data_IF_555691128042
#
_entry.id   IF_555691128042
#
_cell.length_a   1.000
_cell.length_b   1.000
_cell.length_c   1.000
_cell.angle_alpha   90.00
_cell.angle_beta   90.00
_cell.angle_gamma   90.00
#
_symmetry.space_group_name_H-M   'P 1'
#
loop_
_entity.id
_entity.type
_entity.pdbx_description
1 polymer ?
#
# COMPACT_ATOMS: atom_id res chain seq x y z
N UNK A 1 1.26 -11.73 24.14
CA UNK A 1 2.45 -11.24 23.48
C UNK A 1 2.76 -11.02 22.28
N UNK A 2 3.38 -10.54 21.83
CA UNK A 2 3.49 -10.33 20.54
C UNK A 2 3.65 -11.55 19.88
N UNK A 3 4.78 -12.42 20.45
CA UNK A 3 4.60 -14.11 19.68
C UNK A 3 3.22 -14.72 20.02
N UNK A 4 2.49 -14.52 20.84
CA UNK A 4 0.76 -14.88 21.03
C UNK A 4 0.02 -14.60 19.69
N UNK A 5 0.07 -13.02 19.45
CA UNK A 5 -0.67 -12.34 18.50
C UNK A 5 0.17 -12.94 16.90
N UNK A 6 0.93 -13.13 17.18
CA UNK A 6 2.25 -13.75 15.49
C UNK A 6 1.57 -15.26 15.53
N UNK A 7 1.53 -15.97 16.55
CA UNK A 7 0.70 -17.58 16.56
C UNK A 7 -0.06 -17.56 16.12
N UNK A 8 -1.54 -16.53 16.27
CA UNK A 8 -2.78 -16.66 16.01
C UNK A 8 -3.26 -16.11 14.67
N UNK A 9 -2.24 -15.88 13.73
CA UNK A 9 -2.31 -15.49 12.51
C UNK A 9 -1.45 -16.25 11.93
N UNK A 10 -1.66 -17.40 11.39
CA UNK A 10 -1.28 -18.25 9.95
C UNK A 10 -1.12 -18.06 9.07
N UNK A 11 -1.68 -16.76 8.34
CA UNK A 11 -1.95 -15.83 7.04
C UNK A 11 -0.52 -15.26 7.03
N UNK A 12 -0.08 -14.72 7.90
CA UNK A 12 1.71 -13.61 8.50
C UNK A 12 2.65 -14.54 7.87
N UNK A 13 2.37 -16.25 9.06
CA UNK A 13 3.56 -16.80 8.89
C UNK A 13 3.56 -17.61 7.15
N UNK A 14 2.76 -17.68 6.96
CA UNK A 14 3.01 -18.21 5.65
C UNK A 14 3.53 -16.85 4.53
N UNK A 15 3.29 -16.03 4.73
CA UNK A 15 3.26 -14.90 3.75
C UNK A 15 5.43 -14.34 3.93
N UNK A 16 5.68 -14.48 5.25
CA UNK A 16 6.77 -14.77 5.93
C UNK A 16 7.33 -15.68 5.45
N UNK A 17 7.51 -16.61 5.43
CA UNK A 17 8.04 -17.85 5.11
C UNK A 17 8.12 -18.09 3.67
N UNK A 18 7.19 -17.88 3.07
CA UNK A 18 7.04 -18.63 1.44
C UNK A 18 7.45 -17.37 0.83
N UNK A 19 7.22 -16.09 1.60
CA UNK A 19 7.29 -14.78 0.24
C UNK A 19 8.64 -14.34 0.53
N UNK A 20 9.09 -13.24 1.87
CA UNK A 20 10.18 -12.76 2.59
C UNK A 20 11.43 -13.69 2.63
N UNK A 21 11.47 -14.91 3.24
CA UNK A 21 12.42 -15.44 3.36
C UNK A 21 13.15 -16.31 2.32
N UNK A 22 12.05 -16.62 1.07
CA UNK A 22 12.77 -17.43 -0.05
C UNK A 22 13.05 -16.78 -1.20
N UNK A 23 11.93 -15.61 -1.21
CA UNK A 23 12.50 -15.09 -2.47
C UNK A 23 11.86 -13.66 -2.28
N UNK A 24 12.96 -12.90 -1.02
CA UNK A 24 12.89 -11.75 -0.97
C UNK A 24 12.33 -10.68 -2.49
N UNK A 25 13.25 -10.85 -3.39
CA UNK A 25 13.26 -9.84 -4.50
C UNK A 25 11.90 -9.97 -4.94
N UNK A 26 11.67 -11.52 -5.62
CA UNK A 26 10.10 -11.45 -5.60
C UNK A 26 8.84 -11.29 -5.11
N UNK A 27 9.16 -11.17 -3.62
CA UNK A 27 8.11 -10.09 -2.71
C UNK A 27 8.08 -9.00 -2.91
N UNK A 28 8.88 -7.99 -3.85
CA UNK A 28 8.80 -6.65 -3.73
C UNK A 28 8.68 -6.59 -6.02
N UNK A 29 8.24 -7.59 -6.20
CA UNK A 29 7.90 -7.35 -7.68
C UNK A 29 8.29 -7.60 -8.76
N UNK A 30 10.03 -7.78 -7.96
CA UNK A 30 11.18 -7.60 -9.26
C UNK A 30 11.22 -9.33 -9.89
N UNK A 31 10.58 -9.62 -10.44
CA UNK A 31 10.63 -10.77 -11.46
C UNK A 31 10.37 -10.26 -12.82
N UNK A 32 11.13 -10.43 -13.64
CA UNK A 32 10.95 -10.04 -15.29
C UNK A 32 10.54 -11.45 -15.80
N UNK A 33 9.28 -11.01 -15.10
CA UNK A 33 7.69 -11.81 -16.17
C UNK A 33 8.04 -11.44 -17.64
N UNK A 34 8.70 -12.31 -18.44
CA UNK A 34 8.40 -12.23 -20.02
C UNK A 34 6.80 -12.49 -19.98
N UNK A 35 6.36 -11.37 -20.66
CA UNK A 35 4.67 -11.44 -21.01
C UNK A 35 3.83 -12.58 -21.69
N UNK A 36 4.00 -13.77 -21.64
CA UNK A 36 2.55 -14.26 -22.15
C UNK A 36 1.53 -13.62 -22.04
N UNK A 37 1.17 -12.37 -22.96
CA UNK A 37 -0.32 -12.00 -23.17
C UNK A 37 -1.02 -12.69 -23.37
N UNK A 38 -1.77 -13.45 -22.79
CA UNK A 38 -3.06 -14.20 -23.03
C UNK A 38 -3.82 -12.79 -23.04
N UNK A 39 -4.46 -12.33 -24.56
CA UNK A 39 -5.24 -10.86 -24.76
C UNK A 39 -6.58 -11.21 -24.10
N UNK A 40 -7.10 -11.04 -22.69
CA UNK A 40 -8.48 -11.21 -22.37
C UNK A 40 -9.10 -10.42 -23.25
N UNK A 41 -10.00 -11.28 -24.61
CA UNK A 41 -11.20 -10.74 -24.95
C UNK A 41 -11.98 -10.19 -24.09
N UNK A 42 -12.17 -8.88 -23.69
CA UNK A 42 -13.08 -7.80 -22.84
C UNK A 42 -14.27 -8.35 -23.33
N UNK A 43 -15.06 -8.43 -21.68
CA UNK A 43 -16.55 -9.22 -21.14
C UNK A 43 -17.54 -8.63 -22.60
N UNK A 44 -18.15 -9.05 -23.24
CA UNK A 44 -19.25 -8.38 -24.13
C UNK A 44 -19.82 -7.80 -23.87
N UNK A 45 -20.74 -7.87 -22.10
CA UNK A 45 -21.45 -7.55 -21.32
C UNK A 45 -21.38 -6.29 -20.66
N UNK A 46 -19.96 -6.18 -20.19
CA UNK A 46 -19.82 -5.65 -19.26
C UNK A 46 -19.74 -5.56 -17.87
N UNK A 47 -20.07 -7.03 -17.78
CA UNK A 47 -19.96 -7.94 -16.62
C UNK A 47 -18.81 -8.08 -15.87
N UNK A 48 -18.54 -8.12 -15.08
CA UNK A 48 -16.66 -8.34 -14.43
C UNK A 48 -16.53 -9.83 -14.37
N UNK A 49 -15.59 -10.50 -14.59
CA UNK A 49 -15.70 -11.54 -14.43
C UNK A 49 -15.83 -12.17 -13.48
N UNK A 50 -15.86 -13.59 -12.95
CA UNK A 50 -15.96 -14.32 -12.35
C UNK A 50 -14.63 -14.01 -11.24
N UNK A 51 -14.62 -13.70 -9.67
CA UNK A 51 -13.48 -13.66 -9.22
C UNK A 51 -12.65 -14.54 -9.00
N UNK A 52 -13.13 -16.13 -9.30
CA UNK A 52 -11.96 -16.99 -9.10
C UNK A 52 -10.95 -17.06 -10.88
N UNK A 53 -11.94 -16.71 -11.93
CA UNK A 53 -10.67 -16.47 -12.84
C UNK A 53 -10.16 -14.89 -12.44
N UNK A 54 -10.55 -14.13 -12.67
CA UNK A 54 -9.93 -12.97 -11.74
C UNK A 54 -8.63 -13.83 -11.04
N UNK A 55 -8.86 -14.00 -10.45
CA UNK A 55 -8.16 -14.79 -8.80
C UNK A 55 -6.73 -15.38 -9.51
N UNK A 56 -7.25 -16.29 -10.54
CA UNK A 56 -6.69 -17.16 -11.30
C UNK A 56 -5.37 -17.29 -12.28
N UNK A 57 -5.76 -15.14 -12.86
CA UNK A 57 -4.83 -14.66 -13.59
C UNK A 57 -3.99 -13.97 -13.04
N UNK A 58 -4.02 -13.27 -11.92
CA UNK A 58 -3.09 -13.00 -11.00
C UNK A 58 -1.73 -13.63 -11.26
N UNK A 59 -0.58 -12.67 -11.47
CA UNK A 59 0.63 -13.10 -11.29
C UNK A 59 1.36 -12.17 -10.19
N UNK A 60 2.39 -13.00 -9.75
CA UNK A 60 2.87 -12.31 -8.23
C UNK A 60 2.76 -13.07 -6.80
N UNK A 61 3.43 -12.52 -6.27
CA UNK A 61 3.13 -13.83 -4.84
C UNK A 61 2.87 -13.10 -3.93
N UNK A 62 2.19 -12.24 -4.21
CA UNK A 62 1.51 -11.12 -2.49
C UNK A 62 -0.31 -11.50 -3.16
N UNK A 63 -1.01 -11.35 -4.03
CA UNK A 63 -2.04 -11.56 -3.49
C UNK A 63 -2.55 -12.46 -4.80
N UNK A 64 -2.61 -13.58 -3.20
CA UNK A 64 -3.55 -14.63 -3.46
C UNK A 64 -4.83 -15.22 -3.74
N UNK A 65 -5.80 -16.29 -3.49
CA UNK A 65 -7.12 -16.71 -3.42
C UNK A 65 -7.38 -15.88 -2.35
N UNK A 66 -8.37 -15.26 -1.60
CA UNK A 66 -9.42 -14.55 -0.79
C UNK A 66 -8.08 -13.33 -0.42
N UNK A 67 -7.51 -12.72 -1.33
CA UNK A 67 -6.76 -11.50 -0.60
C UNK A 67 -7.37 -10.06 -1.61
N UNK A 68 -7.38 -9.23 -1.53
CA UNK A 68 -7.72 -8.36 -2.74
C UNK A 68 -6.52 -7.07 -2.54
N UNK A 69 -6.58 -6.27 -3.59
CA UNK A 69 -5.73 -5.31 -4.12
C UNK A 69 -6.39 -3.99 -4.10
N UNK A 70 -5.97 -3.45 -2.49
CA UNK A 70 -6.58 -1.72 -2.59
C UNK A 70 -6.27 -0.78 -2.88
N UNK A 71 -6.37 0.08 -3.61
CA UNK A 71 -5.81 1.25 -4.30
C UNK A 71 -6.08 2.06 -2.72
N UNK A 72 -4.61 2.25 -2.13
CA UNK A 72 -5.22 3.21 -0.44
C UNK A 72 -5.29 4.83 -0.87
N UNK A 73 -5.93 4.97 -2.15
CA UNK A 73 -5.55 6.52 -2.58
C UNK A 73 -6.72 6.98 -2.59
N UNK A 74 -7.50 7.62 -1.92
CA UNK A 74 -8.52 8.01 -1.68
C UNK A 74 -8.87 10.09 -1.71
N UNK A 75 -8.74 10.35 -3.35
CA UNK A 75 -8.78 11.62 -3.47
C UNK A 75 -10.16 12.25 -2.26
N UNK A 76 -9.85 13.19 -2.10
CA UNK A 76 -10.99 14.15 -0.85
C UNK A 76 -11.32 13.90 0.15
N UNK A 77 -10.54 12.56 0.85
CA UNK A 77 -10.21 11.96 2.59
C UNK A 77 -9.46 12.74 3.19
N UNK A 78 -9.37 14.68 2.96
CA UNK A 78 -8.34 15.41 3.56
C UNK A 78 -9.35 15.90 4.64
N UNK A 79 -9.30 16.01 6.12
CA UNK A 79 -9.75 16.45 6.87
C UNK A 79 -9.18 18.22 6.87
N UNK A 80 -10.41 18.93 6.77
CA UNK A 80 -10.15 19.99 5.94
C UNK A 80 -10.21 20.85 7.47
N UNK A 81 -10.53 20.36 8.94
CA UNK A 81 -10.55 21.24 10.31
C UNK A 81 -9.53 20.98 9.71
N UNK A 82 -8.00 20.45 9.93
CA UNK A 82 -6.65 20.37 10.47
C UNK A 82 -6.05 22.11 9.88
N UNK A 83 -4.84 21.85 11.26
CA UNK A 83 -4.98 23.89 11.13
C UNK A 83 -3.48 24.06 9.95
N UNK A 84 -3.14 22.92 9.57
CA UNK A 84 -1.88 23.27 8.43
C UNK A 84 -2.47 22.21 7.25
N UNK A 85 -1.73 22.63 6.19
CA UNK A 85 -1.83 21.76 4.81
C UNK A 85 -0.25 21.80 4.08
N UNK A 86 0.09 20.68 4.12
CA UNK A 86 1.08 20.32 3.29
C UNK A 86 0.96 20.65 1.82
N UNK A 87 1.22 20.58 0.53
CA UNK A 87 0.96 19.96 -0.81
C UNK A 87 1.39 19.10 -0.52
N UNK A 88 0.81 18.14 -1.38
CA UNK A 88 0.90 16.74 -1.30
C UNK A 88 1.43 15.72 -0.32
N UNK A 89 0.83 15.81 0.66
CA UNK A 89 0.92 15.72 1.61
C UNK A 89 -0.31 15.67 3.16
N UNK A 90 -1.41 14.81 2.63
CA UNK A 90 -2.50 14.70 3.33
C UNK A 90 -2.65 14.71 4.62
N UNK A 91 -3.71 15.43 4.94
CA UNK A 91 -4.06 15.16 6.67
C UNK A 91 -2.72 15.10 7.69
N UNK A 92 -1.51 16.37 7.37
CA UNK A 92 -0.33 16.47 8.02
C UNK A 92 -1.03 17.52 9.28
N UNK A 93 -0.05 16.66 10.37
CA UNK A 93 -0.69 16.65 11.70
C UNK A 93 0.62 16.60 12.54
N UNK A 94 0.85 17.94 13.55
CA UNK A 94 1.96 17.43 14.79
C UNK A 94 1.41 17.40 16.17
N UNK A 95 2.08 16.87 16.37
CA UNK A 95 2.05 16.56 18.16
C UNK A 95 2.54 17.80 19.23
N UNK A 96 1.58 19.10 19.72
CA UNK A 96 1.92 19.72 20.55
C UNK A 96 2.89 19.58 21.74
N UNK A 97 3.97 20.02 21.49
CA UNK A 97 5.32 19.87 22.43
C UNK A 97 6.10 18.52 22.21
N UNK A 98 6.04 17.86 21.42
CA UNK A 98 7.38 16.47 20.68
C UNK A 98 7.50 17.08 18.94
N UNK A 99 8.80 16.51 19.08
CA UNK A 99 9.05 16.43 17.08
C UNK A 99 8.44 14.89 16.95
N UNK A 100 7.12 15.23 16.64
CA UNK A 100 6.14 13.40 16.52
C UNK A 100 5.33 14.55 14.97
N UNK A 101 5.18 13.93 13.90
CA UNK A 101 4.66 14.52 13.01
C UNK A 101 3.83 13.29 12.18
N UNK A 102 2.15 13.61 11.98
CA UNK A 102 1.71 12.16 10.67
C UNK A 102 1.14 13.03 9.91
N UNK A 103 0.85 12.26 8.70
CA UNK A 103 0.60 12.11 7.39
C UNK A 103 -0.31 11.11 6.68
N UNK A 104 -1.18 11.74 5.70
CA UNK A 104 -1.38 9.83 5.21
C UNK A 104 -1.10 9.52 4.06
N UNK A 105 -1.22 8.90 3.12
CA UNK A 105 -0.65 8.45 1.87
C UNK A 105 0.43 9.92 1.48
N UNK A 106 1.53 10.14 1.37
CA UNK A 106 2.25 11.09 0.64
C UNK A 106 2.69 11.24 -0.59
N UNK A 107 2.73 11.87 -1.55
CA UNK A 107 3.12 11.68 -2.77
C UNK A 107 5.04 11.91 -2.45
N UNK A 108 6.01 12.25 -3.67
CA UNK A 108 7.18 11.76 -3.25
C UNK A 108 7.62 13.80 -3.24
N UNK A 109 6.73 14.62 -3.82
CA UNK A 109 6.64 15.87 -3.28
C UNK A 109 6.18 15.98 -1.89
N UNK A 110 5.39 15.63 -1.72
CA UNK A 110 4.95 15.77 -0.08
C UNK A 110 5.88 15.14 0.87
N UNK A 111 6.43 14.48 0.65
CA UNK A 111 7.43 13.70 1.35
C UNK A 111 8.37 15.08 1.88
N UNK A 112 9.07 15.56 0.63
CA UNK A 112 9.97 16.71 0.43
C UNK A 112 9.49 18.34 1.11
N UNK A 113 8.57 18.38 0.65
CA UNK A 113 7.90 19.31 1.49
C UNK A 113 7.35 19.12 2.96
N UNK A 114 7.02 17.98 3.63
CA UNK A 114 7.28 17.82 4.77
C UNK A 114 8.43 17.88 5.52
N UNK A 115 9.43 17.01 4.86
CA UNK A 115 11.13 17.35 5.34
C UNK A 115 11.59 19.12 5.77
N UNK A 116 10.83 19.52 4.71
CA UNK A 116 11.51 20.88 4.47
C UNK A 116 10.64 21.66 6.06
N UNK A 117 9.32 21.51 6.53
CA UNK A 117 8.15 22.00 6.86
C UNK A 117 9.24 21.74 8.37
N UNK A 118 9.23 20.70 8.83
CA UNK A 118 9.81 20.46 9.80
C UNK A 118 11.25 20.29 10.06
N UNK A 119 11.88 20.81 9.05
CA UNK A 119 13.59 20.92 9.28
C UNK A 119 13.87 22.05 9.73
N UNK A 120 12.85 23.56 9.03
CA UNK A 120 12.81 24.62 9.60
C UNK A 120 13.27 25.05 10.91
N UNK A 121 14.36 26.05 11.30
CA UNK A 121 13.87 26.73 12.72
C UNK A 121 12.73 26.92 12.77
N UNK A 122 12.42 26.80 13.64
CA UNK A 122 11.12 27.83 14.26
C UNK A 122 11.76 29.01 15.06
N UNK A 123 10.99 30.04 14.20
CA UNK A 123 11.25 31.01 14.01
C UNK A 123 10.88 32.04 15.77
#
# INVERSE_FOLDING_TARGET
>A
SFADWMKARPELYSIIRRLLRRDPMGALGHRNAEKSLMKMAESTNGRPYEMSVVAALRNGAVLGSQTVLKSDHCPGCQNLTLPERVEGAPNFREVPGFSVYGVANPTIDGIRSVIRRVGSPRG
#
